data_IF_470844685446
#
_entry.id   IF_470844685446
#
_cell.length_a   1.000
_cell.length_b   1.000
_cell.length_c   1.000
_cell.angle_alpha   90.00
_cell.angle_beta   90.00
_cell.angle_gamma   90.00
#
_symmetry.space_group_name_H-M   'P 1'
#
loop_
_entity.id
_entity.type
_entity.pdbx_description
1 polymer ?
#
# COMPACT_ATOMS: atom_id res chain seq x y z
N UNK A 1 -21.60 -16.66 15.65
CA UNK A 1 -21.69 -17.16 14.33
C UNK A 1 -20.67 -17.13 14.06
N UNK A 2 -20.47 -18.76 13.44
CA UNK A 2 -18.70 -18.70 12.76
C UNK A 2 -18.70 -18.09 11.27
N UNK A 3 -18.23 -17.41 10.92
CA UNK A 3 -17.67 -17.04 9.72
C UNK A 3 -16.47 -16.87 9.36
N UNK A 4 -16.27 -16.55 7.76
CA UNK A 4 -14.81 -16.67 7.64
C UNK A 4 -13.71 -15.52 8.37
N UNK A 5 -14.37 -14.72 9.10
CA UNK A 5 -13.66 -13.35 10.16
C UNK A 5 -13.60 -13.79 11.46
N UNK A 6 -14.37 -14.99 12.01
CA UNK A 6 -14.59 -15.62 13.64
C UNK A 6 -12.85 -14.90 14.16
N UNK A 7 -11.66 -15.18 13.48
CA UNK A 7 -10.30 -15.13 14.44
C UNK A 7 -10.03 -13.85 14.78
N UNK A 8 -10.27 -13.03 13.31
CA UNK A 8 -9.62 -11.76 13.82
C UNK A 8 -11.24 -10.82 14.35
N UNK A 9 -12.31 -11.30 14.58
CA UNK A 9 -13.34 -10.93 15.70
C UNK A 9 -12.67 -10.90 17.26
N UNK A 10 -12.68 -12.46 17.24
CA UNK A 10 -11.86 -12.74 18.75
C UNK A 10 -10.56 -11.56 19.05
N UNK A 11 -9.78 -11.26 17.92
CA UNK A 11 -8.30 -10.83 18.01
C UNK A 11 -8.53 -8.67 18.54
N UNK A 12 -9.71 -8.39 17.74
CA UNK A 12 -10.06 -6.82 17.90
C UNK A 12 -11.54 -6.91 19.10
N UNK A 13 -12.52 -7.72 18.98
CA UNK A 13 -13.87 -7.24 19.08
C UNK A 13 -14.46 -7.02 17.82
N UNK A 14 -15.92 -7.26 18.54
CA UNK A 14 -16.93 -7.37 17.20
C UNK A 14 -16.91 -5.27 16.95
N UNK A 15 -16.79 -4.90 18.11
CA UNK A 15 -17.18 -3.25 17.82
C UNK A 15 -16.13 -2.64 16.86
N UNK A 16 -14.45 -3.33 17.14
CA UNK A 16 -13.37 -2.93 16.38
C UNK A 16 -13.09 -3.11 14.96
N UNK A 17 -14.17 -4.41 14.71
CA UNK A 17 -14.48 -5.09 13.43
C UNK A 17 -15.45 -4.77 12.43
N UNK A 18 -16.22 -3.76 13.08
CA UNK A 18 -17.64 -3.41 12.29
C UNK A 18 -16.78 -2.33 11.84
N UNK A 19 -15.64 -1.43 12.39
CA UNK A 19 -15.25 -0.36 12.28
C UNK A 19 -14.29 -0.74 10.48
N UNK A 20 -13.51 -1.84 11.01
CA UNK A 20 -12.54 -2.33 10.25
C UNK A 20 -12.92 -2.37 8.71
N UNK A 21 -14.42 -3.14 8.79
CA UNK A 21 -15.20 -3.44 7.69
C UNK A 21 -16.09 -1.97 6.99
N UNK A 22 -16.33 -1.08 7.75
CA UNK A 22 -17.08 -0.07 7.38
C UNK A 22 -15.90 1.11 7.27
N UNK A 23 -14.64 1.16 6.73
CA UNK A 23 -13.48 2.02 6.72
C UNK A 23 -13.81 2.11 5.43
N UNK A 24 -13.70 3.14 4.70
CA UNK A 24 -13.44 3.20 2.85
C UNK A 24 -11.56 3.67 2.66
N UNK A 25 -11.18 2.39 1.86
CA UNK A 25 -9.97 1.96 1.86
C UNK A 25 -9.44 2.47 0.25
N UNK A 26 -8.31 3.01 0.20
CA UNK A 26 -7.79 3.30 -1.23
C UNK A 26 -6.77 3.02 -1.12
N UNK A 27 -6.53 2.08 -2.20
CA UNK A 27 -5.12 1.27 -1.97
C UNK A 27 -4.24 1.56 -3.59
N UNK A 28 -3.43 2.56 -3.79
CA UNK A 28 -2.26 2.85 -4.73
C UNK A 28 -1.71 2.10 -5.35
N UNK A 29 -1.61 1.46 -6.29
CA UNK A 29 -0.39 0.41 -6.84
C UNK A 29 -1.07 -0.94 -5.92
N UNK A 30 -0.59 -1.87 -7.00
CA UNK A 30 -1.15 -3.42 -6.89
C UNK A 30 0.17 -4.26 -7.56
N UNK A 31 1.06 -3.92 -7.69
CA UNK A 31 2.57 -4.56 -7.62
C UNK A 31 2.91 -5.62 -6.99
N UNK A 32 3.93 -5.63 -6.30
CA UNK A 32 4.22 -6.51 -5.23
C UNK A 32 4.14 -6.59 -3.41
N UNK A 33 3.88 -5.31 -3.55
CA UNK A 33 3.53 -4.41 -2.34
C UNK A 33 2.40 -4.52 -2.10
N UNK A 34 1.50 -3.72 -3.13
CA UNK A 34 0.51 -3.72 -3.04
C UNK A 34 -0.80 -4.84 -3.13
N UNK A 35 -0.38 -5.53 -3.64
CA UNK A 35 -1.03 -6.66 -4.22
C UNK A 35 -1.54 -7.64 -3.09
N UNK A 36 0.04 -7.80 -2.30
CA UNK A 36 0.02 -8.47 -1.08
C UNK A 36 -1.02 -7.82 0.42
N UNK A 37 -0.68 -6.19 0.23
CA UNK A 37 -1.65 -5.56 1.28
C UNK A 37 -2.74 -5.51 0.98
N UNK A 38 -3.48 -5.90 -0.60
CA UNK A 38 -4.76 -5.60 -0.44
C UNK A 38 -5.23 -7.05 0.00
N UNK A 39 -4.65 -8.32 -0.29
CA UNK A 39 -5.00 -9.96 0.10
C UNK A 39 -4.98 -9.75 1.55
N UNK A 40 -4.07 -8.95 1.96
CA UNK A 40 -3.96 -9.29 3.78
C UNK A 40 -5.64 -8.35 4.52
N UNK A 41 -5.64 -7.35 4.13
CA UNK A 41 -6.72 -6.29 4.21
C UNK A 41 -8.00 -6.74 4.37
N UNK A 42 -8.23 -7.54 2.82
CA UNK A 42 -9.26 -8.31 2.61
C UNK A 42 -9.88 -9.57 3.25
N UNK A 43 -8.60 -9.82 4.26
CA UNK A 43 -8.81 -11.43 4.73
C UNK A 43 -8.96 -10.90 6.47
N UNK A 44 -8.62 -9.99 6.22
CA UNK A 44 -8.60 -9.08 7.92
C UNK A 44 -10.14 -8.26 7.76
N UNK A 45 -10.69 -8.44 6.80
CA UNK A 45 -12.58 -7.71 7.08
C UNK A 45 -12.56 -6.43 6.64
N UNK A 46 -11.39 -5.70 5.88
CA UNK A 46 -11.71 -4.34 5.45
C UNK A 46 -12.33 -5.01 3.92
N UNK A 47 -13.62 -4.40 4.17
CA UNK A 47 -14.89 -4.82 2.84
C UNK A 47 -14.63 -3.94 2.16
N UNK A 48 -14.99 -2.08 2.03
CA UNK A 48 -14.71 -1.05 1.58
C UNK A 48 -13.48 -0.62 0.67
N UNK A 49 -12.81 -1.76 -0.46
CA UNK A 49 -12.08 -1.18 -1.21
C UNK A 49 -12.15 -0.48 -2.28
N UNK A 50 -11.10 0.12 -2.65
CA UNK A 50 -10.98 0.68 -4.11
C UNK A 50 -9.36 0.71 -4.48
N UNK A 51 -9.35 0.30 -5.48
CA UNK A 51 -7.67 -0.14 -6.05
C UNK A 51 -7.07 0.64 -7.64
N UNK A 52 -6.73 0.96 -7.39
CA UNK A 52 -6.01 1.76 -8.86
C UNK A 52 -4.56 1.62 -8.74
N UNK A 53 -4.41 0.88 -10.53
CA UNK A 53 -3.33 0.40 -10.77
C UNK A 53 -3.61 0.95 -12.41
N UNK A 54 -2.25 0.97 -13.14
CA UNK A 54 -1.90 1.17 -14.70
C UNK A 54 -2.02 0.03 -15.27
N UNK A 55 -0.90 -0.93 -15.07
CA UNK A 55 -0.40 -2.00 -15.18
C UNK A 55 -1.31 -3.90 -15.62
N UNK A 56 -0.67 -3.79 -16.47
CA UNK A 56 -1.17 -5.37 -16.57
C UNK A 56 0.15 -6.41 -16.29
N UNK A 57 -0.47 -7.32 -15.98
CA UNK A 57 0.38 -8.73 -15.29
C UNK A 57 1.32 -9.12 -16.55
N UNK A 58 2.91 -9.15 -16.45
CA UNK A 58 3.51 -9.20 -17.03
C UNK A 58 4.28 -11.08 -16.76
N UNK A 59 5.24 -11.63 -17.71
CA UNK A 59 5.77 -12.74 -17.06
C UNK A 59 6.91 -12.54 -15.80
N UNK A 60 7.40 -11.76 -16.32
CA UNK A 60 8.39 -10.94 -15.51
C UNK A 60 7.80 -10.70 -13.59
N UNK A 61 6.81 -10.46 -13.30
CA UNK A 61 6.06 -10.14 -11.98
C UNK A 61 5.87 -11.29 -11.94
N UNK A 62 5.80 -12.99 -11.78
CA UNK A 62 5.92 -13.69 -11.37
C UNK A 62 6.57 -13.96 -9.95
N UNK A 63 7.80 -13.66 -9.95
CA UNK A 63 8.68 -13.68 -9.12
C UNK A 63 8.28 -13.00 -7.91
N UNK A 64 7.31 -12.41 -8.21
CA UNK A 64 7.30 -11.15 -6.86
C UNK A 64 5.79 -10.55 -7.09
N UNK A 65 4.97 -10.80 -7.28
CA UNK A 65 3.54 -9.68 -7.50
C UNK A 65 2.31 -11.39 -7.61
N UNK A 66 1.49 -11.12 -6.17
CA UNK A 66 0.84 -12.29 -6.32
C UNK A 66 -0.52 -11.86 -7.39
N UNK A 67 -1.13 -13.54 -7.94
CA UNK A 67 -1.96 -12.96 -9.02
C UNK A 67 -1.46 -12.71 -10.42
N UNK A 68 0.02 -12.40 -10.77
CA UNK A 68 0.86 -13.04 -12.04
C UNK A 68 0.56 -14.03 -12.50
N UNK A 69 -0.19 -14.65 -12.80
CA UNK A 69 -0.58 -15.66 -13.82
C UNK A 69 -1.88 -15.38 -14.79
N UNK A 70 -2.15 -14.44 -14.39
CA UNK A 70 -3.38 -13.59 -15.81
C UNK A 70 -3.11 -12.78 -16.21
N UNK A 71 -1.80 -13.25 -16.50
CA UNK A 71 -1.47 -12.74 -17.89
C UNK A 71 -1.67 -11.88 -18.52
N UNK A 72 -1.80 -10.46 -19.28
CA UNK A 72 -2.48 -9.71 -20.13
C UNK A 72 -3.54 -9.06 -19.24
N UNK A 73 -4.16 -8.97 -18.08
CA UNK A 73 -4.98 -8.94 -17.29
C UNK A 73 -4.61 -7.43 -16.92
N UNK A 74 -5.68 -6.44 -16.59
CA UNK A 74 -5.38 -5.30 -15.88
C UNK A 74 -5.15 -5.64 -14.19
N UNK A 75 -3.86 -5.07 -13.82
CA UNK A 75 -4.08 -5.56 -12.08
C UNK A 75 -5.34 -4.96 -11.57
N UNK A 76 -5.77 -3.89 -11.41
CA UNK A 76 -7.09 -3.14 -10.96
C UNK A 76 -8.03 -4.34 -11.27
N UNK A 77 -8.63 -4.69 -12.21
CA UNK A 77 -9.51 -5.62 -12.63
C UNK A 77 -9.70 -6.74 -12.19
N UNK A 78 -7.90 -7.77 -12.43
CA UNK A 78 -8.86 -9.04 -11.42
C UNK A 78 -8.10 -8.94 -9.88
N UNK A 79 -7.82 -7.94 -9.31
CA UNK A 79 -7.91 -7.80 -7.72
C UNK A 79 -9.42 -7.14 -7.83
N UNK A 80 -10.64 -6.81 -8.37
CA UNK A 80 -11.57 -6.35 -8.51
C UNK A 80 -12.33 -7.33 -7.98
N UNK A 81 -12.40 -8.36 -9.26
CA UNK A 81 -12.54 -8.69 -9.11
C UNK A 81 -12.33 -10.47 -7.86
N UNK A 82 -11.31 -10.90 -7.52
CA UNK A 82 -10.99 -11.70 -6.42
C UNK A 82 -12.02 -11.25 -5.04
N UNK A 83 -11.59 -9.83 -5.66
CA UNK A 83 -11.82 -9.25 -3.68
C UNK A 83 -13.03 -8.60 -3.70
N UNK A 84 -14.01 -8.29 -4.39
CA UNK A 84 -14.79 -8.12 -4.62
C UNK A 84 -14.77 -6.17 -3.86
N UNK A 85 -13.97 -5.23 -5.36
CA UNK A 85 -13.34 -4.15 -4.61
C UNK A 85 -13.62 -3.53 -5.89
N UNK A 86 -13.66 -1.82 -6.05
CA UNK A 86 -13.50 -1.24 -7.01
C UNK A 86 -12.31 -1.44 -7.07
N UNK A 87 -12.27 -1.28 -8.72
CA UNK A 87 -10.95 -1.42 -9.37
C UNK A 87 -11.12 -0.21 -10.77
N UNK A 88 -9.93 0.24 -10.45
CA UNK A 88 -9.64 1.85 -11.30
C UNK A 88 -8.13 1.67 -12.15
N UNK A 89 -8.28 1.49 -13.45
CA UNK A 89 -7.49 1.17 -14.13
C UNK A 89 -6.95 2.53 -14.65
N UNK A 90 -6.57 3.47 -13.93
CA UNK A 90 -5.46 4.80 -14.44
C UNK A 90 -4.12 4.92 -14.02
N UNK A 91 -3.05 5.59 -14.56
CA UNK A 91 -2.26 6.20 -14.04
C UNK A 91 -2.16 7.09 -12.91
N UNK A 92 -1.42 7.20 -12.08
CA UNK A 92 -1.88 8.23 -10.49
C UNK A 92 -0.27 9.29 -11.08
N UNK A 93 -0.92 10.22 -11.22
CA UNK A 93 -0.30 11.56 -11.83
C UNK A 93 -1.00 12.50 -11.26
N UNK A 94 -0.76 13.83 -11.77
CA UNK A 94 -1.46 15.19 -11.64
C UNK A 94 -2.87 15.43 -12.19
N UNK A 95 -3.10 14.91 -13.46
CA UNK A 95 -4.36 14.74 -14.14
C UNK A 95 -5.19 14.48 -13.52
N UNK A 96 -5.15 12.98 -13.22
CA UNK A 96 -5.95 12.02 -12.74
C UNK A 96 -6.11 12.58 -11.49
N UNK A 97 -5.53 12.88 -10.67
CA UNK A 97 -5.41 13.35 -9.23
C UNK A 97 -6.27 14.54 -9.17
N UNK A 98 -5.99 15.23 -10.07
CA UNK A 98 -7.07 16.95 -10.30
C UNK A 98 -8.85 16.23 -10.24
N UNK A 99 -8.89 15.36 -10.79
CA UNK A 99 -10.14 14.51 -11.08
C UNK A 99 -10.85 13.35 -10.43
N UNK A 100 -9.82 13.53 -9.12
CA UNK A 100 -10.42 11.87 -8.22
C UNK A 100 -10.39 12.52 -7.04
N UNK A 101 -11.90 12.52 -6.41
CA UNK A 101 -11.81 12.88 -5.53
C UNK A 101 -11.45 12.04 -3.86
N UNK A 102 -10.01 12.63 -3.42
CA UNK A 102 -9.11 11.23 -2.15
C UNK A 102 -10.62 11.73 -0.68
N UNK A 103 -11.50 12.48 -1.27
CA UNK A 103 -11.99 13.20 0.32
C UNK A 103 -13.21 11.79 0.60
N UNK A 104 -13.86 11.11 -0.21
CA UNK A 104 -14.27 9.66 0.26
C UNK A 104 -13.65 8.78 0.72
N UNK A 105 -12.47 8.75 1.03
CA UNK A 105 -11.78 7.84 1.80
C UNK A 105 -11.06 8.14 2.91
N UNK A 106 -11.63 7.14 4.06
CA UNK A 106 -10.76 7.25 5.25
C UNK A 106 -9.15 6.95 5.53
N UNK A 107 -8.79 6.13 4.68
CA UNK A 107 -7.43 5.38 4.72
C UNK A 107 -6.93 5.13 3.24
N UNK A 108 -6.04 6.16 2.97
CA UNK A 108 -5.16 6.23 1.81
C UNK A 108 -3.88 5.48 1.57
N UNK A 109 -3.79 4.31 1.11
CA UNK A 109 -2.81 3.52 0.87
C UNK A 109 -1.98 3.48 0.04
N UNK A 110 -0.63 4.39 -0.21
CA UNK A 110 0.37 4.46 -1.24
C UNK A 110 1.71 3.19 -0.64
N UNK A 111 2.16 2.18 -2.54
CA UNK A 111 2.31 1.20 -3.10
C UNK A 111 2.92 1.60 -4.15
N UNK A 112 2.66 2.62 -4.22
CA UNK A 112 3.37 3.16 -5.72
C UNK A 112 4.52 3.29 -5.93
N UNK A 113 5.75 2.72 -7.43
CA UNK A 113 6.81 2.69 -7.38
C UNK A 113 7.68 4.20 -7.92
N UNK A 114 6.81 5.34 -8.71
CA UNK A 114 6.93 6.16 -9.57
C UNK A 114 6.69 7.35 -8.00
N UNK A 115 8.30 8.07 -7.86
CA UNK A 115 8.27 8.83 -6.87
C UNK A 115 7.42 10.12 -7.14
N UNK A 116 7.46 10.64 -8.09
CA UNK A 116 6.62 12.35 -8.58
C UNK A 116 5.04 11.61 -8.20
N UNK A 117 4.51 10.43 -8.25
CA UNK A 117 3.26 10.22 -8.29
C UNK A 117 3.60 10.52 -6.47
N UNK A 118 3.99 9.56 -5.74
CA UNK A 118 4.17 9.37 -4.44
C UNK A 118 3.63 10.98 -4.35
N UNK A 119 4.97 11.58 -4.50
CA UNK A 119 4.45 13.01 -3.90
C UNK A 119 3.41 13.90 -4.05
N UNK A 120 2.98 13.47 -5.16
CA UNK A 120 1.61 14.37 -5.46
C UNK A 120 0.67 14.00 -5.12
N UNK A 121 0.10 12.11 -4.58
CA UNK A 121 -0.90 11.72 -4.00
C UNK A 121 -0.67 12.42 -2.54
N UNK A 122 0.58 12.42 -1.93
CA UNK A 122 0.97 12.66 -0.44
C UNK A 122 0.53 14.62 -0.39
N UNK A 123 0.84 15.09 -1.16
CA UNK A 123 0.62 16.91 -1.19
C UNK A 123 -0.76 16.72 -1.10
N UNK A 124 -2.58 15.67 -1.64
CA UNK A 124 -3.51 15.76 -1.30
C UNK A 124 -4.18 15.76 -0.11
N UNK A 125 -3.52 14.86 0.50
CA UNK A 125 -4.33 14.04 1.62
C UNK A 125 -4.35 15.60 2.76
N UNK A 126 -5.64 15.45 3.35
CA UNK A 126 -5.89 15.85 4.50
C UNK A 126 -5.78 14.94 5.54
N UNK A 127 -4.93 15.13 6.46
CA UNK A 127 -4.22 14.68 7.70
C UNK A 127 -5.41 14.99 8.56
N UNK A 128 -6.18 15.85 8.17
CA UNK A 128 -7.04 15.98 9.60
C UNK A 128 -8.42 14.89 9.79
N UNK A 129 -8.66 14.82 8.12
CA UNK A 129 -9.82 13.99 8.52
C UNK A 129 -8.80 12.56 7.50
N UNK A 130 -7.85 11.95 7.19
CA UNK A 130 -7.71 10.91 6.76
C UNK A 130 -6.38 10.25 6.90
N UNK A 131 -6.01 9.29 7.58
CA UNK A 131 -5.02 8.22 7.60
C UNK A 131 -4.54 8.06 6.25
N UNK A 132 -3.14 8.24 6.28
CA UNK A 132 -2.10 8.10 5.05
C UNK A 132 -1.29 7.52 5.18
N UNK A 133 -0.59 6.28 4.86
CA UNK A 133 0.27 5.82 5.34
C UNK A 133 1.23 5.14 3.75
N UNK A 134 1.97 4.69 3.66
CA UNK A 134 3.48 4.55 2.79
C UNK A 134 3.80 3.30 2.94
N UNK A 135 4.49 2.75 1.47
CA UNK A 135 6.01 2.12 1.48
C UNK A 135 7.12 2.14 0.17
N UNK A 136 8.37 1.79 0.83
CA UNK A 136 9.40 2.33 0.08
C UNK A 136 9.73 1.17 -0.98
N UNK A 137 8.84 -0.22 -1.16
CA UNK A 137 9.41 -1.27 -1.55
C UNK A 137 10.61 -2.24 -1.41
N UNK A 138 10.05 -3.27 -1.64
CA UNK A 138 11.01 -4.36 -1.08
C UNK A 138 11.86 -5.07 -2.03
N UNK A 139 12.73 -4.12 -3.27
CA UNK A 139 13.26 -4.48 -3.93
C UNK A 139 15.12 -4.24 -3.50
N UNK A 140 15.81 -5.50 -3.74
CA UNK A 140 17.33 -5.44 -3.83
C UNK A 140 17.51 -6.11 -2.09
N UNK A 141 16.79 -6.72 -1.84
CA UNK A 141 16.39 -6.97 -0.19
C UNK A 141 16.27 -8.29 0.60
N UNK A 142 17.20 -8.99 1.02
CA UNK A 142 16.88 -10.71 1.35
C UNK A 142 16.05 -10.40 2.49
N UNK A 143 16.31 -9.97 3.47
CA UNK A 143 16.00 -10.09 4.99
C UNK A 143 14.71 -9.65 5.48
N UNK A 144 13.56 -10.16 5.64
CA UNK A 144 12.21 -9.31 5.60
C UNK A 144 12.19 -9.20 7.55
N UNK A 145 13.09 -9.26 8.31
CA UNK A 145 13.02 -9.20 9.71
C UNK A 145 13.58 -7.90 9.91
N UNK A 146 14.35 -7.29 8.83
CA UNK A 146 14.48 -5.64 8.89
C UNK A 146 13.44 -4.65 8.46
N UNK A 147 12.34 -5.05 7.76
CA UNK A 147 11.68 -4.31 7.79
C UNK A 147 10.66 -3.72 8.74
N UNK A 148 10.63 -2.25 9.08
CA UNK A 148 10.49 -1.03 9.99
C UNK A 148 9.28 -0.12 9.59
N UNK A 149 8.51 -0.10 10.49
CA UNK A 149 7.50 1.60 10.54
C UNK A 149 8.19 2.77 11.23
N UNK A 150 7.87 3.70 10.21
CA UNK A 150 8.07 4.71 11.11
C UNK A 150 7.41 6.08 10.22
N UNK A 151 7.62 7.26 10.70
CA UNK A 151 7.61 8.44 10.16
C UNK A 151 8.39 8.11 8.44
N UNK A 152 7.68 8.82 8.25
CA UNK A 152 8.74 9.36 6.69
C UNK A 152 9.95 9.79 6.55
N UNK A 153 10.24 10.83 7.43
CA UNK A 153 11.32 11.88 7.92
C UNK A 153 12.13 11.40 8.57
N UNK A 154 12.08 10.03 9.09
CA UNK A 154 12.91 9.11 9.92
C UNK A 154 13.36 8.25 9.49
N UNK A 155 13.19 7.91 8.49
CA UNK A 155 13.78 6.56 7.45
C UNK A 155 14.90 6.88 7.10
N UNK A 156 15.60 5.74 7.38
CA UNK A 156 17.36 5.74 7.02
C UNK A 156 17.58 4.42 6.30
N UNK A 157 19.22 3.86 5.76
CA UNK A 157 19.03 3.05 5.19
C UNK A 157 18.36 2.63 3.48
N UNK A 158 17.25 3.17 3.39
CA UNK A 158 16.63 3.40 1.76
C UNK A 158 16.92 4.31 0.94
N UNK A 159 17.19 3.79 0.11
CA UNK A 159 17.32 4.68 -0.91
C UNK A 159 16.21 5.34 -1.44
N UNK A 160 15.00 4.70 -2.06
CA UNK A 160 13.87 5.30 -2.66
C UNK A 160 13.18 6.06 -1.36
N UNK A 161 12.86 5.75 -0.29
CA UNK A 161 12.63 6.65 1.04
C UNK A 161 13.66 8.28 0.76
N UNK A 162 14.71 8.02 0.89
CA UNK A 162 15.87 9.07 1.07
C UNK A 162 15.00 9.96 -0.53
N UNK A 163 15.12 9.56 -1.91
CA UNK A 163 14.24 10.20 -2.90
C UNK A 163 13.42 10.93 -2.45
N UNK A 164 12.16 10.09 -1.71
CA UNK A 164 10.90 10.37 -1.54
C UNK A 164 10.97 11.49 -0.66
N UNK A 165 11.73 11.77 0.65
CA UNK A 165 11.90 12.68 1.33
C UNK A 165 12.30 14.10 0.86
N UNK A 166 13.74 13.67 -0.58
CA UNK A 166 14.20 15.17 -0.82
C UNK A 166 12.95 15.50 -1.51
N UNK A 167 12.29 14.90 -2.57
CA UNK A 167 10.98 15.63 -3.14
C UNK A 167 9.75 16.27 -2.64
N UNK A 168 9.91 15.35 -1.28
CA UNK A 168 8.15 16.18 -0.36
C UNK A 168 9.05 17.40 0.01
N UNK A 169 10.50 17.48 0.73
CA UNK A 169 10.65 18.62 0.81
C UNK A 169 10.41 19.81 -0.22
N UNK A 170 11.35 19.34 -1.29
CA UNK A 170 11.27 19.91 -2.45
C UNK A 170 9.68 20.85 -2.60
N UNK A 171 9.06 19.98 -2.97
CA UNK A 171 7.57 20.40 -3.27
C UNK A 171 6.76 20.79 -1.55
N UNK A 172 7.46 21.69 -1.17
CA UNK A 172 6.73 21.80 0.09
C UNK A 172 6.36 21.35 1.29
N UNK A 173 6.02 20.35 0.72
CA UNK A 173 5.37 19.34 1.95
C UNK A 173 5.26 20.12 3.41
N UNK A 174 4.44 19.56 4.22
CA UNK A 174 4.12 20.28 5.67
C UNK A 174 4.26 19.23 6.70
N UNK A 175 3.23 18.11 5.92
CA UNK A 175 2.43 16.79 6.63
C UNK A 175 3.84 16.07 7.32
N UNK A 176 3.10 14.87 7.82
CA UNK A 176 3.77 13.37 8.31
C UNK A 176 3.27 12.38 8.19
N UNK A 177 3.34 11.12 7.57
CA UNK A 177 2.92 10.30 7.58
C UNK A 177 3.70 8.98 7.50
N UNK A 178 3.40 7.58 8.51
CA UNK A 178 4.04 6.48 8.05
C UNK A 178 4.13 5.65 7.43
N UNK A 179 5.43 5.18 7.47
CA UNK A 179 6.16 4.33 5.98
C UNK A 179 6.28 3.20 6.88
N UNK A 180 6.70 1.82 5.50
CA UNK A 180 6.89 0.97 5.81
C UNK A 180 8.62 0.81 5.27
N UNK A 181 9.05 0.75 5.51
CA UNK A 181 10.62 0.80 4.92
C UNK A 181 11.89 -0.55 5.44
N UNK A 182 13.02 -0.80 4.78
CA UNK A 182 13.88 -1.79 5.77
C UNK A 182 14.89 -0.94 5.48
N UNK A 183 16.07 -1.06 6.55
CA UNK A 183 17.22 -0.31 6.78
C UNK A 183 18.58 -1.11 6.39
N UNK A 184 17.87 -2.36 5.40
CA UNK A 184 18.89 -3.32 5.15
C UNK A 184 19.31 -2.96 3.48
N UNK A 185 20.52 -3.03 3.62
CA UNK A 185 21.65 -2.42 2.26
C UNK A 185 21.13 -3.09 0.94
N UNK A 186 21.31 -2.61 -0.09
CA UNK A 186 20.61 -2.94 -1.60
C UNK A 186 22.06 -3.96 -1.93
N UNK A 187 21.52 -5.15 -2.08
CA UNK A 187 22.48 -6.19 -2.41
C UNK A 187 22.88 -6.32 -3.67
N UNK A 188 22.26 -5.52 -5.03
CA UNK A 188 22.33 -5.35 -6.72
C UNK A 188 21.69 -4.16 -6.79
N UNK A 189 22.47 -3.73 -8.29
CA UNK A 189 22.18 -2.40 -8.68
C UNK A 189 20.95 -2.66 -9.67
N UNK A 190 20.44 -3.43 -9.86
CA UNK A 190 19.10 -3.34 -10.76
C UNK A 190 18.14 -4.00 -9.87
N UNK A 191 16.83 -4.10 -10.05
CA UNK A 191 15.81 -4.23 -9.33
C UNK A 191 15.09 -5.59 -9.15
N UNK A 192 16.09 -6.22 -8.24
CA UNK A 192 16.30 -8.06 -8.29
C UNK A 192 15.52 -7.74 -6.86
N UNK A 193 14.57 -8.88 -6.86
CA UNK A 193 13.33 -8.75 -5.85
C UNK A 193 13.28 -10.77 -5.56
N UNK A 194 13.04 -10.81 -4.25
CA UNK A 194 12.38 -11.73 -3.58
C UNK A 194 10.87 -11.24 -2.86
N UNK A 195 10.58 -12.70 -3.64
CA UNK A 195 8.79 -12.37 -3.04
C UNK A 195 8.81 -12.52 -1.52
N UNK A 196 9.80 -13.10 -0.54
CA UNK A 196 9.79 -12.81 0.65
C UNK A 196 9.90 -12.11 1.44
N UNK A 197 10.32 -10.36 0.72
CA UNK A 197 10.86 -9.30 1.20
C UNK A 197 9.60 -8.40 1.04
N UNK A 198 9.02 -8.36 -0.51
CA UNK A 198 8.54 -7.60 -1.06
C UNK A 198 6.69 -7.83 -0.63
N UNK A 199 6.37 -9.16 -0.28
CA UNK A 199 5.02 -9.48 0.21
C UNK A 199 5.13 -9.31 2.33
N UNK A 200 6.05 -9.50 2.70
CA UNK A 200 6.11 -8.93 3.74
C UNK A 200 6.67 -7.41 4.07
N UNK A 201 6.90 -6.83 3.23
CA UNK A 201 6.37 -5.29 3.01
C UNK A 201 4.83 -5.07 2.71
N UNK A 202 4.29 -5.86 1.97
CA UNK A 202 3.01 -6.02 2.09
C UNK A 202 1.99 -6.06 3.33
N UNK A 203 2.32 -7.52 3.74
CA UNK A 203 1.58 -7.56 5.15
C UNK A 203 2.09 -6.46 6.11
N UNK A 204 3.41 -6.26 6.25
CA UNK A 204 3.68 -5.06 7.31
C UNK A 204 2.91 -3.84 6.77
N UNK A 205 2.47 -3.17 5.66
CA UNK A 205 1.40 -2.26 5.19
C UNK A 205 0.41 -2.76 5.68
N UNK A 206 -0.28 -3.92 5.46
CA UNK A 206 -1.45 -3.94 6.45
C UNK A 206 -1.74 -3.92 7.48
N UNK A 207 -0.36 -5.07 7.86
CA UNK A 207 -0.66 -4.37 9.83
C UNK A 207 -0.52 -2.77 10.55
N UNK A 208 0.05 -1.88 9.66
CA UNK A 208 0.37 -0.20 10.03
C UNK A 208 -0.99 0.17 9.78
N UNK A 209 -1.87 0.05 8.11
CA UNK A 209 -3.33 0.29 7.61
C UNK A 209 -4.44 -0.33 9.59
N UNK A 210 -3.99 -1.84 9.22
CA UNK A 210 -4.84 -2.14 10.77
C UNK A 210 -4.89 -0.81 12.25
N UNK A 211 -3.71 -1.18 12.28
CA UNK A 211 -3.53 -0.52 13.97
C UNK A 211 -4.00 1.00 13.90
N UNK A 212 -3.75 1.74 12.39
CA UNK A 212 -3.38 3.31 12.48
C UNK A 212 -5.42 3.11 12.60
N UNK A 213 -5.94 2.41 11.79
CA UNK A 213 -7.79 2.21 11.97
C UNK A 213 -8.17 2.04 12.97
N UNK A 214 -7.66 1.19 14.16
CA UNK A 214 -8.08 0.86 15.87
C UNK A 214 -7.82 2.10 16.27
N UNK A 215 -6.60 2.89 15.96
CA UNK A 215 -6.21 3.52 16.91
C UNK A 215 -6.82 5.31 16.57
N UNK A 216 -7.44 5.31 15.87
CA UNK A 216 -8.14 6.53 15.20
C UNK A 216 -9.94 6.64 16.13
#
# INVERSE_FOLDING_TARGET
MNDRFTRIKWLVGEEKFQKISQTKVLVCGLGGVGGICVDALYRSGFQNLTLIDADKFEITNQNRQIHSENLGEEKAKVFARIYNAKGIVSKIDNEFLANFDLSEFDLIIDAIDDIPAKVALANLIDFKRQIFISSTGGARKLDPTRIKTTSIFKTHGDALAKKFRYELRKSGFKGNFDVVFSDEEAHCKDLGSFMGVTASFGLALASLALRKVLAR
#
